data_IF_710312720375
#
_entry.id   IF_710312720375
#
_cell.length_a   1.000
_cell.length_b   1.000
_cell.length_c   1.000
_cell.angle_alpha   90.00
_cell.angle_beta   90.00
_cell.angle_gamma   90.00
#
_symmetry.space_group_name_H-M   'P 1'
#
loop_
_entity.id
_entity.type
_entity.pdbx_description
1 polymer ?
#
# COMPACT_ATOMS: atom_id res chain seq x y z
N UNK A 1 29.42 -11.99 17.57
CA UNK A 1 28.59 -12.99 17.24
C UNK A 1 26.77 -12.27 17.36
N UNK A 2 26.63 -11.96 18.90
CA UNK A 2 25.44 -11.30 19.12
C UNK A 2 25.18 -10.06 18.24
N UNK A 3 26.36 -9.10 18.17
CA UNK A 3 25.89 -7.74 17.06
C UNK A 3 25.37 -8.12 15.33
N UNK A 4 26.03 -9.60 14.86
CA UNK A 4 25.35 -10.00 13.75
C UNK A 4 23.97 -10.16 13.74
N UNK A 5 23.61 -10.28 14.80
CA UNK A 5 22.31 -11.02 15.15
C UNK A 5 21.30 -10.09 15.19
N UNK A 6 21.45 -8.79 16.12
CA UNK A 6 21.01 -7.55 15.99
C UNK A 6 20.51 -6.72 14.40
N UNK A 7 21.93 -6.87 13.89
CA UNK A 7 21.79 -6.41 12.43
C UNK A 7 20.84 -7.23 11.54
N UNK A 8 20.99 -8.14 11.97
CA UNK A 8 19.64 -9.35 11.10
C UNK A 8 18.58 -9.31 10.95
N UNK A 9 18.46 -8.69 12.88
CA UNK A 9 16.63 -8.43 12.75
C UNK A 9 16.46 -7.19 12.63
N UNK A 10 17.34 -6.35 12.58
CA UNK A 10 16.82 -4.69 12.24
C UNK A 10 16.78 -4.68 11.00
N UNK A 11 17.62 -5.33 10.16
CA UNK A 11 17.20 -5.26 8.71
C UNK A 11 16.01 -6.08 8.40
N UNK A 12 15.48 -6.70 9.23
CA UNK A 12 14.26 -7.60 8.94
C UNK A 12 12.86 -6.18 9.48
N UNK A 13 13.32 -5.64 9.61
CA UNK A 13 12.22 -4.26 10.28
C UNK A 13 12.07 -3.40 8.64
N UNK A 14 12.85 -3.64 8.31
CA UNK A 14 12.37 -2.82 7.12
C UNK A 14 12.09 -4.04 5.36
N UNK A 15 11.54 -4.55 5.85
CA UNK A 15 10.70 -5.50 4.68
C UNK A 15 10.23 -4.71 3.02
N UNK A 16 10.73 -5.26 2.21
CA UNK A 16 10.01 -4.80 0.90
C UNK A 16 8.59 -5.31 0.99
N UNK A 17 7.35 -4.87 0.25
CA UNK A 17 6.33 -4.86 0.46
C UNK A 17 6.34 -5.85 -0.52
N UNK A 18 4.99 -6.66 -0.24
CA UNK A 18 4.95 -7.62 -1.58
C UNK A 18 3.22 -7.74 -2.16
N UNK A 19 2.81 -6.70 -1.56
CA UNK A 19 1.02 -6.67 -1.24
C UNK A 19 0.61 -5.42 -1.25
N UNK A 20 0.08 -4.63 -2.57
CA UNK A 20 -0.80 -3.98 -2.09
C UNK A 20 -1.94 -3.84 -1.59
N UNK A 21 -2.61 -3.13 -0.21
CA UNK A 21 -4.18 -3.38 0.29
C UNK A 21 -4.99 -2.29 -0.15
N UNK A 22 -6.09 -2.30 -0.66
CA UNK A 22 -6.99 -1.56 -0.73
C UNK A 22 -7.88 -1.47 0.25
N UNK A 23 -8.25 -0.60 0.91
CA UNK A 23 -9.43 -0.22 1.59
C UNK A 23 -10.39 0.94 1.58
N UNK A 24 -11.33 0.65 1.39
CA UNK A 24 -12.59 1.36 1.21
C UNK A 24 -13.30 1.72 2.50
N UNK A 25 -13.85 2.64 3.41
CA UNK A 25 -14.51 2.96 4.41
C UNK A 25 -14.26 1.60 5.42
N UNK A 26 -13.21 1.57 5.45
CA UNK A 26 -12.27 0.54 6.21
C UNK A 26 -12.42 -1.41 5.87
N UNK A 27 -12.97 -1.25 4.56
CA UNK A 27 -13.32 -2.86 4.20
C UNK A 27 -11.98 -2.61 3.30
N UNK A 28 -11.44 -3.68 3.23
CA UNK A 28 -10.72 -4.73 2.11
C UNK A 28 -11.20 -4.36 1.04
N UNK A 29 -10.99 -3.86 -0.16
CA UNK A 29 -12.06 -4.15 -1.46
C UNK A 29 -11.18 -4.48 -2.61
N UNK A 30 -9.75 -4.74 -2.56
CA UNK A 30 -8.69 -5.15 -3.20
C UNK A 30 -7.40 -5.30 -2.73
N UNK A 31 -6.83 -6.17 -3.48
CA UNK A 31 -5.25 -6.71 -3.10
C UNK A 31 -4.77 -6.86 -4.66
N UNK A 32 -3.83 -6.35 -4.57
CA UNK A 32 -2.72 -6.51 -5.55
C UNK A 32 -1.41 -7.04 -5.39
N UNK A 33 -0.30 -7.61 -6.38
CA UNK A 33 0.75 -7.79 -6.18
C UNK A 33 1.30 -6.53 -6.56
N UNK A 34 2.56 -6.20 -5.14
CA UNK A 34 3.30 -5.25 -5.50
C UNK A 34 4.36 -5.47 -6.84
N UNK A 35 4.77 -6.38 -7.12
CA UNK A 35 6.13 -6.91 -8.35
C UNK A 35 5.01 -7.03 -9.61
N UNK A 36 3.95 -6.64 -9.99
CA UNK A 36 3.29 -6.57 -11.15
C UNK A 36 2.65 -5.49 -11.05
N UNK A 37 2.94 -4.81 -12.55
CA UNK A 37 2.65 -3.44 -12.98
C UNK A 37 0.91 -3.25 -13.21
N UNK A 38 0.55 -2.40 -12.51
CA UNK A 38 -0.67 -2.21 -12.69
C UNK A 38 -1.44 -0.96 -12.33
N UNK A 39 -1.95 -0.56 -13.45
CA UNK A 39 -2.72 1.29 -13.55
C UNK A 39 -4.30 0.51 -12.65
N UNK A 40 -4.72 1.43 -12.02
CA UNK A 40 -6.56 0.85 -11.39
C UNK A 40 -7.29 1.98 -10.96
N UNK A 41 -8.27 2.32 -11.33
CA UNK A 41 -8.83 3.24 -11.14
C UNK A 41 -10.13 2.91 -10.27
N UNK A 42 -10.09 3.63 -8.93
CA UNK A 42 -10.97 3.47 -7.59
C UNK A 42 -11.73 4.31 -7.24
N UNK A 43 -12.91 3.67 -7.59
CA UNK A 43 -14.28 4.76 -7.55
C UNK A 43 -14.78 4.10 -6.47
N UNK A 44 -15.45 5.66 -5.96
CA UNK A 44 -15.67 5.34 -4.41
C UNK A 44 -16.51 6.68 -3.96
N UNK A 45 -17.25 6.64 -2.66
CA UNK A 45 -17.95 7.98 -2.34
C UNK A 45 -17.25 8.84 -2.32
N UNK A 46 -17.77 9.59 -3.28
CA UNK A 46 -16.92 11.63 -3.27
C UNK A 46 -16.13 11.83 -4.35
N UNK A 47 -16.01 10.55 -5.34
CA UNK A 47 -14.44 10.71 -6.73
C UNK A 47 -14.02 9.35 -6.36
N UNK A 48 -12.67 9.37 -7.51
CA UNK A 48 -11.94 8.46 -7.51
C UNK A 48 -10.31 8.95 -7.57
N UNK A 49 -9.87 7.59 -7.20
CA UNK A 49 -8.53 7.79 -7.02
C UNK A 49 -7.89 6.81 -7.93
N UNK A 50 -6.45 7.53 -8.79
CA UNK A 50 -6.16 6.04 -9.82
C UNK A 50 -4.66 5.92 -8.74
N UNK A 51 -4.69 4.25 -9.02
CA UNK A 51 -3.53 3.72 -8.06
C UNK A 51 -2.54 3.26 -9.44
N UNK A 52 -1.21 3.26 -9.09
CA UNK A 52 -0.50 2.90 -10.02
C UNK A 52 0.61 2.13 -9.37
N UNK A 53 0.70 0.86 -9.85
CA UNK A 53 2.05 0.07 -9.12
C UNK A 53 2.78 -0.20 -10.26
N UNK A 54 3.90 0.63 -10.05
CA UNK A 54 4.88 0.06 -10.97
C UNK A 54 6.50 -0.17 -9.88
N UNK A 55 7.44 -1.29 -10.60
CA UNK A 55 8.77 -1.07 -10.45
C UNK A 55 8.77 -1.11 -9.01
N UNK A 56 7.42 -2.24 -8.08
CA UNK A 56 7.31 -2.26 -6.93
C UNK A 56 7.55 -1.42 -5.76
N UNK A 57 6.79 -0.17 -6.45
CA UNK A 57 6.39 0.79 -5.84
C UNK A 57 4.63 1.08 -6.45
N UNK A 58 4.09 1.90 -5.11
CA UNK A 58 2.58 1.94 -5.45
C UNK A 58 2.85 3.97 -5.07
N UNK A 59 1.29 4.40 -5.94
CA UNK A 59 0.95 5.80 -5.51
C UNK A 59 -0.17 6.24 -5.92
N UNK A 60 -0.55 7.28 -5.71
CA UNK A 60 -2.15 7.30 -6.22
C UNK A 60 -1.51 8.98 -7.01
N UNK A 61 -1.58 8.45 -8.39
CA UNK A 61 -1.14 9.44 -9.81
C UNK A 61 -2.07 10.57 -9.56
N UNK A 62 -3.40 10.28 -9.75
CA UNK A 62 -4.38 11.44 -9.54
C UNK A 62 -5.91 10.98 -8.57
N UNK A 63 -5.73 11.60 -7.85
CA UNK A 63 -7.61 12.66 -7.32
C UNK A 63 -8.17 13.45 -7.69
N UNK A 64 -9.46 13.21 -7.55
CA UNK A 64 -10.07 14.55 -7.11
C UNK A 64 -10.58 15.16 -6.04
N UNK A 65 -9.91 14.35 -5.28
CA UNK A 65 -10.20 15.16 -3.82
C UNK A 65 -9.55 16.76 -3.98
N UNK A 66 -9.98 17.34 -3.03
CA UNK A 66 -9.98 19.06 -2.84
C UNK A 66 -8.74 19.09 -2.53
N UNK A 67 -7.78 18.37 -1.35
CA UNK A 67 -6.44 18.75 -0.98
C UNK A 67 -5.41 17.97 -1.80
N UNK A 68 -5.78 16.85 -2.45
CA UNK A 68 -4.49 16.54 -3.32
C UNK A 68 -3.68 15.65 -2.34
N UNK A 69 -3.82 15.08 -1.26
CA UNK A 69 -2.89 14.69 0.00
C UNK A 69 -2.42 13.61 -0.17
N UNK A 70 -3.18 12.62 -0.77
CA UNK A 70 -3.11 11.13 -1.11
C UNK A 70 -2.11 11.40 -2.40
N UNK A 71 -2.62 12.28 -2.89
CA UNK A 71 -1.54 12.31 -4.79
C UNK A 71 -0.25 12.65 -4.37
N UNK A 72 -0.04 13.89 -3.00
CA UNK A 72 1.22 14.54 -2.77
C UNK A 72 1.57 13.59 -1.57
N UNK A 73 1.51 12.05 -0.90
CA UNK A 73 2.10 11.83 -0.33
C UNK A 73 3.29 10.63 -1.34
N UNK A 74 3.10 10.70 -2.41
CA UNK A 74 4.01 9.68 -3.52
C UNK A 74 4.32 8.59 -3.16
N UNK A 75 5.29 8.23 -3.63
CA UNK A 75 5.50 6.43 -3.75
C UNK A 75 6.00 5.81 -2.29
N UNK A 76 5.22 4.76 -2.36
CA UNK A 76 5.08 3.98 -1.10
C UNK A 76 5.61 2.24 -1.41
N UNK A 77 6.59 1.19 -0.47
CA UNK A 77 6.97 0.30 -1.22
C UNK A 77 7.38 -0.37 0.01
N UNK A 78 7.43 0.33 1.33
CA UNK A 78 8.23 -1.24 1.99
C UNK A 78 6.47 -1.53 3.37
N UNK A 79 6.82 -2.48 3.45
CA UNK A 79 5.71 -3.22 4.78
C UNK A 79 5.54 -1.94 5.68
N UNK A 80 3.97 -1.95 5.88
CA UNK A 80 3.42 -0.80 6.81
C UNK A 80 3.84 0.63 6.36
N UNK A 81 3.64 1.16 4.95
CA UNK A 81 3.65 2.34 4.44
C UNK A 81 2.11 2.19 3.99
N UNK A 82 1.38 3.36 4.01
CA UNK A 82 0.58 3.89 2.94
C UNK A 82 -0.14 5.15 2.93
N UNK A 83 -0.98 5.29 1.89
CA UNK A 83 -1.53 6.45 1.49
C UNK A 83 -3.22 6.05 1.57
N UNK A 84 -3.41 7.42 2.94
CA UNK A 84 -4.82 7.87 3.22
C UNK A 84 -5.43 9.05 2.20
N UNK A 85 -6.28 8.53 1.99
CA UNK A 85 -7.32 9.87 1.48
C UNK A 85 -9.05 9.87 2.18
N UNK A 86 -8.59 10.86 3.23
CA UNK A 86 -9.61 11.05 3.81
C UNK A 86 -11.17 11.29 3.50
N UNK A 87 -11.10 12.49 2.71
CA UNK A 87 -12.62 12.73 1.83
C UNK A 87 -12.72 11.36 0.93
N UNK A 88 -12.37 10.24 0.43
CA UNK A 88 -12.79 9.53 0.23
C UNK A 88 -12.72 8.05 0.89
N UNK A 89 -12.60 7.95 1.83
CA UNK A 89 -12.15 6.91 2.92
C UNK A 89 -11.87 5.78 2.24
N UNK A 90 -10.53 6.39 1.38
CA UNK A 90 -10.06 5.73 0.97
C UNK A 90 -8.53 5.08 1.46
N UNK A 91 -7.89 4.19 1.81
CA UNK A 91 -6.22 3.70 2.71
C UNK A 91 -5.78 2.55 1.42
N UNK A 92 -4.46 2.97 0.98
CA UNK A 92 -3.92 2.18 0.33
C UNK A 92 -2.72 1.82 0.90
N UNK A 93 -2.29 0.57 1.48
CA UNK A 93 -1.21 -0.02 2.34
C UNK A 93 -0.48 -1.03 1.59
N UNK A 94 0.95 -1.25 2.22
CA UNK A 94 2.07 -2.19 1.74
C UNK A 94 2.15 -3.31 2.60
N UNK A 95 1.85 -4.40 2.46
CA UNK A 95 2.28 -5.72 3.69
C UNK A 95 3.31 -6.28 2.57
N UNK A 96 3.66 -7.39 3.38
CA UNK A 96 4.65 -8.36 3.00
C UNK A 96 5.30 -9.15 4.12
N UNK A 97 5.92 -10.30 3.60
CA UNK A 97 6.75 -11.50 4.13
C UNK A 97 5.51 -12.02 4.83
N UNK A 98 5.17 -12.55 5.71
CA UNK A 98 4.46 -13.29 6.68
C UNK A 98 2.77 -12.51 6.67
N UNK A 99 2.71 -11.18 6.72
CA UNK A 99 1.81 -10.59 7.04
C UNK A 99 0.77 -10.72 5.33
N UNK A 100 1.41 -10.58 4.52
CA UNK A 100 0.66 -10.67 3.37
C UNK A 100 0.87 -12.10 3.29
N UNK A 101 0.95 -13.26 3.33
CA UNK A 101 0.55 -14.51 3.80
C UNK A 101 -0.74 -14.63 3.92
N UNK A 102 -0.78 -14.39 5.42
CA UNK A 102 -1.75 -14.12 6.75
C UNK A 102 -2.92 -13.52 6.28
N UNK A 103 -2.55 -12.20 5.33
CA UNK A 103 -3.68 -12.00 4.28
C UNK A 103 -4.40 -12.56 3.43
N UNK A 104 -3.85 -13.29 2.67
CA UNK A 104 -4.10 -14.60 1.38
C UNK A 104 -5.42 -15.26 2.13
N UNK A 105 -4.76 -16.00 3.40
CA UNK A 105 -4.83 -17.33 3.46
C UNK A 105 -6.12 -17.29 4.95
N UNK A 106 -5.82 -15.95 5.19
CA UNK A 106 -6.50 -15.70 6.43
C UNK A 106 -8.11 -15.50 6.41
N UNK A 107 -9.15 -15.70 7.34
CA UNK A 107 -10.50 -16.26 7.00
C UNK A 107 -10.92 -14.77 6.41
#
# INVERSE_FOLDING_TARGET
MAALACCGLWLGLRRKGEAVIVEQNGKETARYALFEDRTVQIEGEGGYNTLVIESGEAWLSEADCPTQLCVKTGRIRYAGQSIVCLPHRLAVRIVGGASALDAVTGP
#
